data_IF_475705770611
#
_entry.id   IF_475705770611
#
_cell.length_a   1.000
_cell.length_b   1.000
_cell.length_c   1.000
_cell.angle_alpha   90.00
_cell.angle_beta   90.00
_cell.angle_gamma   90.00
#
_symmetry.space_group_name_H-M   'P 1'
#
loop_
_entity.id
_entity.type
_entity.pdbx_description
1 polymer ?
#
# COMPACT_ATOMS: atom_id res chain seq x y z
N UNK A 1 11.76 -1.82 -18.43
CA UNK A 1 10.01 -2.62 -17.36
C UNK A 1 9.02 -2.69 -18.02
N UNK A 2 8.78 -3.90 -17.54
CA UNK A 2 7.29 -4.22 -18.01
C UNK A 2 6.24 -3.63 -17.63
N UNK A 3 4.87 -3.52 -18.52
CA UNK A 3 3.95 -2.40 -18.24
C UNK A 3 3.01 -3.22 -16.71
N UNK A 4 2.45 -2.25 -16.58
CA UNK A 4 1.47 -2.54 -15.28
C UNK A 4 0.08 -3.70 -16.18
N UNK A 5 -0.16 -4.56 -14.80
CA UNK A 5 -1.01 -5.55 -15.70
C UNK A 5 -2.25 -5.40 -14.45
N UNK A 6 -3.30 -5.79 -15.80
CA UNK A 6 -4.32 -6.65 -14.85
C UNK A 6 -4.43 -7.91 -14.38
N UNK A 7 -4.03 -8.27 -13.22
CA UNK A 7 -4.09 -9.41 -12.73
C UNK A 7 -5.19 -10.71 -12.44
N UNK A 8 -6.09 -9.82 -11.89
CA UNK A 8 -7.75 -10.38 -11.88
C UNK A 8 -8.71 -9.29 -12.48
N UNK A 9 -9.67 -9.32 -12.83
CA UNK A 9 -11.04 -8.56 -13.24
C UNK A 9 -10.88 -7.34 -12.65
N UNK A 10 -10.92 -7.00 -11.12
CA UNK A 10 -10.28 -5.20 -10.50
C UNK A 10 -9.50 -5.23 -9.83
N UNK A 11 -8.43 -5.92 -10.26
CA UNK A 11 -7.27 -6.31 -9.49
C UNK A 11 -5.26 -6.42 -10.23
N UNK A 12 -5.01 -4.92 -9.82
CA UNK A 12 -4.07 -4.49 -10.97
C UNK A 12 -2.56 -4.91 -9.87
N UNK A 13 -1.78 -5.10 -10.50
CA UNK A 13 -0.27 -5.00 -10.53
C UNK A 13 0.05 -3.66 -11.05
N UNK A 14 0.30 -2.93 -9.95
CA UNK A 14 1.15 -1.13 -10.29
C UNK A 14 2.26 -0.97 -9.72
N UNK A 15 3.45 -1.65 -9.34
CA UNK A 15 4.10 -2.23 -8.60
C UNK A 15 4.84 -3.54 -8.22
N UNK A 16 6.23 -3.76 -8.65
CA UNK A 16 7.04 -4.86 -8.46
C UNK A 16 8.37 -4.35 -9.35
N UNK A 17 9.53 -5.00 -8.97
CA UNK A 17 10.95 -5.02 -9.14
C UNK A 17 10.84 -4.85 -10.55
N UNK A 18 10.15 -5.48 -11.52
CA UNK A 18 10.30 -5.02 -13.08
C UNK A 18 9.30 -4.29 -13.44
N UNK A 19 8.05 -3.93 -12.64
CA UNK A 19 7.09 -2.56 -13.23
C UNK A 19 7.34 -1.30 -12.30
N UNK A 20 7.87 -1.15 -11.62
CA UNK A 20 8.20 0.22 -11.16
C UNK A 20 9.24 0.55 -10.69
N UNK A 21 9.89 -0.38 -9.74
CA UNK A 21 11.83 -0.08 -9.52
C UNK A 21 12.28 -0.83 -8.80
N UNK A 22 13.63 -1.84 -8.72
CA UNK A 22 13.95 -2.72 -8.48
C UNK A 22 13.88 -2.79 -6.74
N UNK A 23 13.76 -2.02 -5.97
CA UNK A 23 13.60 -2.08 -4.68
C UNK A 23 11.99 -2.21 -3.87
N UNK A 24 11.48 -2.35 -5.03
CA UNK A 24 9.80 -2.48 -4.55
C UNK A 24 9.28 -3.50 -4.02
N UNK A 25 8.24 -4.01 -3.05
CA UNK A 25 7.63 -4.90 -3.22
C UNK A 25 6.39 -5.31 -3.92
N UNK A 26 5.80 -6.32 -4.63
CA UNK A 26 4.32 -6.27 -5.02
C UNK A 26 3.24 -4.95 -4.50
N UNK A 27 3.19 -4.18 -5.45
CA UNK A 27 1.98 -2.96 -5.02
C UNK A 27 0.88 -3.56 -6.05
N UNK A 28 -0.29 -3.42 -5.65
CA UNK A 28 -1.73 -3.85 -5.53
C UNK A 28 -2.56 -2.56 -5.99
N UNK A 29 -3.18 -2.16 -6.79
CA UNK A 29 -4.54 -1.80 -6.77
C UNK A 29 -6.00 -2.42 -7.08
N UNK A 30 -7.08 -2.15 -6.41
CA UNK A 30 -8.18 -2.71 -6.47
C UNK A 30 -9.13 -1.14 -6.93
N UNK A 31 -9.76 -1.74 -7.95
CA UNK A 31 -10.88 -1.03 -8.55
C UNK A 31 -12.30 -1.54 -7.80
N UNK A 32 -13.38 -0.42 -6.92
CA UNK A 32 -14.29 -1.06 -6.69
C UNK A 32 -15.02 -0.47 -7.19
N UNK A 33 -15.17 0.61 -8.72
CA UNK A 33 -16.16 0.79 -9.11
C UNK A 33 -15.86 2.54 -8.87
N UNK A 34 -15.95 2.85 -7.79
CA UNK A 34 -16.27 3.64 -7.09
C UNK A 34 -14.98 4.84 -6.83
N UNK A 35 -13.81 4.17 -6.30
CA UNK A 35 -13.13 4.35 -5.69
C UNK A 35 -11.70 3.43 -5.58
N UNK A 36 -10.35 3.84 -5.79
CA UNK A 36 -8.77 3.41 -5.72
C UNK A 36 -8.55 2.53 -3.82
N UNK A 37 -8.48 1.55 -4.09
CA UNK A 37 -7.35 1.00 -3.11
C UNK A 37 -6.50 0.62 -3.40
N UNK A 38 -5.45 1.38 -2.64
CA UNK A 38 -4.17 0.68 -2.53
C UNK A 38 -3.60 -0.01 -1.56
N UNK A 39 -2.70 -1.69 -2.50
CA UNK A 39 -2.27 -2.73 -0.87
C UNK A 39 -0.69 -2.22 -1.22
N UNK A 40 -0.31 -1.59 -0.26
CA UNK A 40 1.43 -1.12 0.12
C UNK A 40 1.62 0.14 -0.82
N UNK A 41 3.00 0.27 -1.13
CA UNK A 41 3.70 1.81 -1.52
C UNK A 41 4.53 1.66 -2.30
N UNK A 42 5.04 0.93 -2.01
CA UNK A 42 7.12 0.24 -2.57
C UNK A 42 8.32 1.05 -1.48
N UNK A 43 9.54 1.15 -1.93
CA UNK A 43 10.36 1.69 -1.48
C UNK A 43 10.58 3.46 -1.57
N UNK A 44 9.43 4.17 -1.76
CA UNK A 44 9.62 5.66 -2.26
C UNK A 44 9.67 6.26 -3.37
N UNK A 45 11.22 5.89 -4.46
CA UNK A 45 11.75 6.36 -5.34
C UNK A 45 10.39 6.01 -6.42
N UNK A 46 9.83 5.03 -6.52
CA UNK A 46 8.70 4.79 -7.86
C UNK A 46 7.58 5.32 -7.85
N UNK A 47 7.53 6.63 -6.55
CA UNK A 47 6.17 7.20 -6.77
C UNK A 47 5.32 7.56 -7.99
N UNK A 48 6.23 8.57 -8.27
CA UNK A 48 5.88 9.23 -10.16
C UNK A 48 5.34 7.98 -11.10
N UNK A 49 6.19 6.64 -10.79
CA UNK A 49 6.25 6.01 -11.68
C UNK A 49 4.62 4.86 -11.38
N UNK A 50 4.11 5.35 -9.92
CA UNK A 50 3.02 4.43 -9.81
C UNK A 50 1.94 4.95 -10.22
N UNK A 51 1.98 6.47 -10.16
CA UNK A 51 1.08 7.47 -10.80
C UNK A 51 0.99 7.20 -11.81
N UNK A 52 1.86 6.98 -12.69
CA UNK A 52 1.86 6.69 -14.19
C UNK A 52 1.33 5.52 -14.53
N UNK A 53 2.01 4.76 -13.76
CA UNK A 53 1.05 3.42 -14.12
C UNK A 53 -0.85 2.89 -13.60
N UNK A 54 -1.05 4.33 -12.93
CA UNK A 54 -2.62 3.92 -12.86
C UNK A 54 -2.67 4.53 -13.52
N UNK A 55 -2.44 5.92 -14.12
CA UNK A 55 -3.19 6.50 -15.45
C UNK A 55 -3.07 6.28 -16.98
N UNK A 56 -1.72 5.18 -17.23
CA UNK A 56 -1.92 4.22 -18.19
C UNK A 56 -2.90 3.43 -17.96
N UNK A 57 -3.27 2.54 -16.86
CA UNK A 57 -3.97 1.88 -16.86
C UNK A 57 -5.59 2.19 -17.17
N UNK A 58 -5.58 3.63 -17.25
CA UNK A 58 -7.28 4.38 -17.60
C UNK A 58 -7.97 4.76 -16.38
N UNK A 59 -7.38 4.59 -14.87
CA UNK A 59 -7.71 5.55 -14.08
C UNK A 59 -7.37 6.95 -13.93
N UNK A 60 -7.92 7.73 -12.87
CA UNK A 60 -7.48 8.70 -12.47
C UNK A 60 -7.11 8.72 -10.86
N UNK A 61 -5.93 9.40 -11.29
CA UNK A 61 -4.75 8.80 -9.78
C UNK A 61 -5.64 9.79 -8.15
N UNK A 62 -6.69 10.49 -8.63
CA UNK A 62 -7.46 11.74 -7.60
C UNK A 62 -8.77 10.48 -6.89
N UNK A 63 -9.01 9.13 -8.04
CA UNK A 63 -9.88 8.34 -7.14
C UNK A 63 -9.56 7.75 -5.99
N UNK A 64 -7.79 7.30 -6.09
CA UNK A 64 -7.41 7.01 -4.54
C UNK A 64 -7.99 7.30 -3.24
N UNK A 65 -8.23 6.21 -3.05
CA UNK A 65 -8.99 6.52 -1.06
C UNK A 65 -8.43 6.31 -0.19
N UNK A 66 -8.10 5.09 -0.28
CA UNK A 66 -7.06 4.38 0.94
C UNK A 66 -5.92 3.83 0.29
N UNK A 67 -5.12 3.47 1.37
CA UNK A 67 -3.85 2.51 1.06
C UNK A 67 -3.66 1.34 2.40
N UNK A 68 -3.67 0.26 2.17
CA UNK A 68 -3.62 -0.90 3.38
C UNK A 68 -2.28 -1.29 3.21
N UNK A 69 -1.54 -1.05 4.13
CA UNK A 69 -0.22 -1.37 4.65
C UNK A 69 -0.01 -2.81 5.04
N UNK A 70 0.62 -3.68 4.11
CA UNK A 70 1.10 -5.28 4.43
C UNK A 70 1.38 -5.44 6.09
N UNK A 71 2.83 -4.06 5.69
CA UNK A 71 3.90 -4.66 7.02
C UNK A 71 4.73 -3.65 7.17
N UNK A 72 5.30 -2.98 8.28
CA UNK A 72 6.12 -1.79 8.00
C UNK A 72 7.09 -1.55 7.61
N UNK A 73 8.04 -2.42 6.82
CA UNK A 73 8.82 -2.01 6.12
C UNK A 73 9.03 -1.17 4.77
N UNK A 74 10.13 -0.36 4.74
CA UNK A 74 10.84 0.29 3.91
C UNK A 74 10.11 0.33 2.12
N UNK A 75 10.37 -1.08 1.58
CA UNK A 75 9.79 -1.45 0.64
C UNK A 75 8.49 -1.65 0.36
N UNK A 76 7.45 -1.25 1.35
CA UNK A 76 6.11 -1.33 1.59
C UNK A 76 5.78 0.11 1.78
N UNK A 77 6.11 0.62 2.54
CA UNK A 77 5.80 1.66 3.17
C UNK A 77 6.30 3.54 2.88
N UNK A 78 7.13 3.08 1.59
CA UNK A 78 8.46 4.35 1.31
C UNK A 78 7.36 5.61 0.41
N UNK A 79 6.54 5.10 -0.13
CA UNK A 79 5.49 6.12 -0.62
C UNK A 79 4.58 6.48 0.12
N UNK A 80 4.18 5.85 1.38
CA UNK A 80 2.87 6.17 1.95
C UNK A 80 2.68 7.91 2.32
N UNK A 81 3.65 8.88 2.52
CA UNK A 81 3.71 10.07 2.65
C UNK A 81 3.11 11.05 1.54
N UNK A 82 3.52 10.78 0.10
CA UNK A 82 3.30 11.39 -0.46
C UNK A 82 2.12 10.91 -1.36
N UNK A 83 1.70 9.72 -0.90
CA UNK A 83 -0.33 9.11 -1.51
C UNK A 83 -0.89 10.67 -0.53
N UNK A 84 -0.50 10.44 0.80
CA UNK A 84 -1.35 11.10 2.09
C UNK A 84 -1.30 12.45 1.64
N UNK A 85 -0.29 13.04 1.06
CA UNK A 85 0.36 14.78 1.06
C UNK A 85 -0.47 14.87 0.07
N UNK A 86 -0.36 14.83 -1.33
CA UNK A 86 -0.58 14.92 -2.64
C UNK A 86 -2.14 14.41 -2.65
N UNK A 87 -2.77 13.23 -2.24
CA UNK A 87 -4.15 12.48 -2.96
C UNK A 87 -4.93 12.15 -1.67
N UNK A 88 -4.75 12.88 -0.21
CA UNK A 88 -5.63 12.49 0.76
C UNK A 88 -5.86 11.64 0.88
N UNK A 89 -5.01 10.28 0.47
CA UNK A 89 -4.84 8.87 0.82
C UNK A 89 -5.24 8.27 2.25
N UNK A 90 -5.93 7.99 2.78
CA UNK A 90 -5.93 7.16 3.88
C UNK A 90 -5.33 6.24 4.19
N UNK A 91 -4.56 6.16 5.53
CA UNK A 91 -2.96 5.37 5.82
C UNK A 91 -4.33 4.19 6.75
N UNK A 92 -4.21 3.00 6.22
CA UNK A 92 -4.61 1.85 7.30
C UNK A 92 -3.48 1.25 7.37
N UNK A 93 -3.03 0.50 8.72
CA UNK A 93 -1.83 -0.34 9.06
C UNK A 93 -2.55 -1.08 10.40
N UNK A 94 -2.00 -1.87 10.69
CA UNK A 94 -2.60 -2.84 11.88
C UNK A 94 -1.83 -1.89 12.71
N UNK A 95 -2.21 -1.77 14.53
CA UNK A 95 -1.83 -0.74 15.32
C UNK A 95 -0.30 -1.12 15.54
N UNK A 96 0.02 -2.55 15.81
CA UNK A 96 1.45 -2.81 16.12
C UNK A 96 2.69 -2.47 15.33
N UNK A 97 2.14 -2.02 14.20
CA UNK A 97 3.38 -1.83 12.76
C UNK A 97 3.28 0.41 13.10
N UNK A 98 2.36 0.72 13.36
CA UNK A 98 2.12 1.77 13.43
C UNK A 98 3.18 3.06 14.42
N UNK A 99 3.98 2.87 15.38
CA UNK A 99 4.84 2.81 15.60
C UNK A 99 6.17 3.09 14.94
N UNK A 100 6.36 1.89 14.05
CA UNK A 100 7.61 2.22 12.68
C UNK A 100 7.10 3.22 11.63
N UNK A 101 5.67 3.40 10.88
CA UNK A 101 5.59 4.42 10.42
C UNK A 101 5.35 5.43 10.58
N UNK A 102 4.80 5.70 11.91
CA UNK A 102 5.11 6.92 12.27
C UNK A 102 6.26 7.51 13.19
N UNK A 103 7.57 6.96 13.13
CA UNK A 103 8.82 7.07 13.76
C UNK A 103 9.89 7.32 12.71
N UNK A 104 9.81 6.43 11.28
CA UNK A 104 10.80 5.95 10.66
C UNK A 104 11.57 4.87 11.33
N UNK A 105 11.33 4.61 12.84
CA UNK A 105 12.50 3.31 13.59
C UNK A 105 11.92 2.02 12.85
N UNK A 106 12.64 1.16 12.98
CA UNK A 106 12.90 -0.35 12.54
C UNK A 106 12.30 -0.60 11.05
N UNK A 107 11.98 0.04 10.30
CA UNK A 107 11.33 -0.13 9.24
C UNK A 107 12.38 -0.66 7.92
N UNK A 108 13.71 -0.75 8.26
CA UNK A 108 14.54 -1.19 7.45
C UNK A 108 14.99 -0.10 6.16
N UNK A 109 14.80 0.93 6.65
CA UNK A 109 15.07 2.12 5.42
C UNK A 109 16.56 2.20 5.18
N UNK A 110 17.61 2.12 6.60
CA UNK A 110 18.76 2.55 6.33
C UNK A 110 19.50 0.55 5.69
N UNK A 111 18.74 -0.15 5.55
CA UNK A 111 19.64 -1.68 4.62
C UNK A 111 19.22 -1.08 3.13
N UNK A 112 18.16 -0.23 3.09
CA UNK A 112 17.66 0.05 1.74
C UNK A 112 18.60 1.23 0.84
N UNK A 113 19.27 1.86 2.22
CA UNK A 113 20.12 3.10 1.70
C UNK A 113 18.97 3.68 1.45
N UNK A 114 17.64 4.25 1.13
CA UNK A 114 16.23 5.11 1.06
C UNK A 114 16.04 6.07 1.68
N UNK A 115 15.94 7.07 1.61
CA UNK A 115 15.21 7.87 2.95
C UNK A 115 13.65 7.40 3.15
N UNK A 116 12.88 7.87 4.33
CA UNK A 116 12.20 7.48 4.54
C UNK A 116 11.38 8.91 5.60
N UNK A 117 10.08 9.08 4.49
CA UNK A 117 9.33 10.50 5.54
C UNK A 117 8.58 9.70 5.96
N UNK A 118 8.59 9.65 8.08
CA UNK A 118 7.16 9.59 8.40
C UNK A 118 6.35 9.81 8.08
N UNK A 119 5.07 9.22 8.51
CA UNK A 119 3.20 9.70 7.99
C UNK A 119 2.31 9.33 9.16
N UNK A 120 1.72 10.15 9.23
CA UNK A 120 0.47 9.56 10.01
C UNK A 120 -0.71 8.25 9.81
N UNK A 121 -0.52 7.39 10.50
CA UNK A 121 -1.91 6.37 10.00
C UNK A 121 -3.42 6.86 10.64
N UNK A 122 -4.11 6.63 9.39
CA UNK A 122 -5.67 7.21 9.32
C UNK A 122 -6.42 6.14 10.32
N UNK A 123 -6.32 5.11 10.23
CA UNK A 123 -7.33 4.34 10.68
C UNK A 123 -6.45 2.94 11.36
N UNK A 124 -6.47 2.50 12.59
CA UNK A 124 -5.12 1.10 13.07
C UNK A 124 -6.45 -0.08 13.22
N UNK A 125 -5.89 -1.45 12.45
CA UNK A 125 -5.95 -2.16 12.93
C UNK A 125 -5.84 -2.91 13.96
N UNK A 126 -6.90 -3.83 14.95
CA UNK A 126 -6.44 -4.33 16.11
C UNK A 126 -7.26 -5.35 16.43
N UNK A 127 -7.77 -6.05 15.92
CA UNK A 127 -8.40 -6.98 15.63
C UNK A 127 -7.56 -8.35 15.41
N UNK A 128 -7.51 -9.39 15.47
CA UNK A 128 -7.10 -10.57 14.46
C UNK A 128 -7.54 -11.11 13.25
N UNK A 129 -8.74 -10.23 13.05
CA UNK A 129 -9.48 -10.23 11.75
C UNK A 129 -10.32 -9.07 12.28
N UNK A 130 -10.25 -8.53 10.76
CA UNK A 130 -11.07 -7.21 10.69
C UNK A 130 -11.86 -6.72 9.22
N UNK A 131 -13.16 -6.61 8.90
CA UNK A 131 -13.36 -6.62 7.59
C UNK A 131 -13.46 -4.71 7.37
N UNK A 132 -13.26 -4.38 6.74
CA UNK A 132 -13.31 -3.10 5.78
C UNK A 132 -14.13 -3.05 4.43
N UNK A 133 -15.27 -2.40 4.41
CA UNK A 133 -15.98 -2.25 3.33
C UNK A 133 -15.74 -1.54 2.21
N UNK A 134 -15.23 -1.93 1.07
CA UNK A 134 -15.10 -0.91 -0.03
C UNK A 134 -16.31 -1.61 -0.96
N UNK A 135 -17.43 -0.49 -1.22
CA UNK A 135 -18.34 -1.32 -2.16
C UNK A 135 -18.11 -1.36 -3.74
N UNK A 136 -18.05 -2.75 -4.43
CA UNK A 136 -18.84 -3.79 -3.47
C UNK A 136 -18.25 -4.92 -3.00
N UNK A 137 -16.90 -4.68 -2.80
CA UNK A 137 -15.83 -5.50 -1.93
C UNK A 137 -15.67 -5.35 -0.25
N UNK A 138 -15.47 -6.57 0.07
CA UNK A 138 -15.21 -6.38 1.10
C UNK A 138 -14.12 -6.68 2.10
N UNK A 139 -12.90 -6.19 2.42
CA UNK A 139 -11.79 -6.59 2.60
C UNK A 139 -11.58 -7.13 3.35
N UNK A 140 -11.07 -8.36 4.03
CA UNK A 140 -10.65 -9.28 5.37
C UNK A 140 -9.41 -8.99 5.45
N UNK A 141 -8.83 -8.23 6.79
CA UNK A 141 -7.88 -7.70 7.08
C UNK A 141 -7.37 -8.62 8.17
N UNK A 142 -6.48 -9.80 8.43
CA UNK A 142 -6.26 -10.59 8.93
C UNK A 142 -4.82 -10.98 9.45
N UNK A 143 -4.85 -10.57 10.91
CA UNK A 143 -3.65 -10.17 11.58
C UNK A 143 -2.89 -11.72 11.44
N UNK A 144 -1.19 -11.93 10.83
CA UNK A 144 -0.25 -12.77 11.01
C UNK A 144 0.97 -12.31 11.62
N UNK A 145 1.24 -11.84 12.56
CA UNK A 145 2.18 -11.39 13.57
C UNK A 145 3.68 -12.56 12.85
N UNK A 146 4.88 -11.88 12.61
CA UNK A 146 5.97 -12.74 12.75
C UNK A 146 7.27 -11.73 11.95
N UNK A 147 6.91 -11.57 10.45
CA UNK A 147 8.20 -10.63 9.91
C UNK A 147 8.04 -9.25 10.72
N UNK A 148 6.98 -8.89 10.76
CA UNK A 148 6.60 -7.36 11.50
C UNK A 148 5.55 -7.68 12.38
N UNK A 149 5.28 -7.08 13.90
CA UNK A 149 4.45 -7.42 15.17
C UNK A 149 3.11 -6.72 14.40
N UNK A 150 3.19 -6.39 13.39
CA UNK A 150 1.83 -6.14 12.74
C UNK A 150 1.25 -6.12 11.44
N UNK A 151 2.08 -7.10 11.03
CA UNK A 151 2.05 -7.94 9.42
C UNK A 151 0.88 -8.42 9.61
N UNK A 152 -0.18 -8.39 8.48
CA UNK A 152 -1.17 -8.99 7.97
C UNK A 152 -1.49 -9.26 6.10
N UNK A 153 -2.65 -9.84 6.41
CA UNK A 153 -2.63 -10.71 5.26
C UNK A 153 -4.01 -10.15 4.68
N UNK A 154 -4.58 -9.75 3.52
CA UNK A 154 -5.31 -9.04 2.82
C UNK A 154 -6.39 -10.49 2.13
N UNK A 155 -7.53 -10.55 2.35
CA UNK A 155 -8.61 -11.22 1.67
C UNK A 155 -9.74 -10.58 1.23
N UNK A 156 -9.95 -11.29 -0.21
CA UNK A 156 -11.07 -10.61 -0.60
C UNK A 156 -12.18 -11.23 -1.28
N UNK A 157 -12.93 -11.78 -1.67
CA UNK A 157 -13.52 -12.38 -2.47
C UNK A 157 -13.94 -11.37 -3.45
N UNK A 158 -13.90 -11.73 -5.12
CA UNK A 158 -13.63 -11.10 -6.25
C UNK A 158 -14.76 -11.62 -7.44
#
# INVERSE_FOLDING_TARGET
MRKSLRVWKDVYAIGEPDISYPSDCCIYMIDTGGELVLIDSGAGESFSQLIDNISTLGFDPQQLNATIVTHAHIDHIGALAYFQEIYYVKLISHELDVPAIETGKGTGAELYGVPYQPCRVDIRITKAEETLTFSPYQLKLIHVPGHTPGSIAIYVDM
#
